data_IF_706526459249
#
_entry.id   IF_706526459249
#
_cell.length_a   1.000
_cell.length_b   1.000
_cell.length_c   1.000
_cell.angle_alpha   90.00
_cell.angle_beta   90.00
_cell.angle_gamma   90.00
#
_symmetry.space_group_name_H-M   'P 1'
#
loop_
_entity.id
_entity.type
_entity.pdbx_description
1 polymer ?
#
# COMPACT_ATOMS: atom_id res chain seq x y z
N UNK A 1 -2.20 27.96 6.30
CA UNK A 1 -1.30 26.96 6.98
C UNK A 1 0.52 27.44 7.96
N UNK A 2 1.01 28.85 6.84
CA UNK A 2 2.10 29.48 7.53
C UNK A 2 1.96 29.51 9.21
N UNK A 3 0.40 30.22 9.54
CA UNK A 3 0.28 31.27 10.89
C UNK A 3 0.03 29.54 11.88
N UNK A 4 -0.13 28.34 11.42
CA UNK A 4 -0.32 27.13 12.29
C UNK A 4 1.25 26.88 12.38
N UNK A 5 1.93 26.50 11.86
CA UNK A 5 3.03 26.12 11.51
C UNK A 5 4.11 27.02 12.61
N UNK A 6 3.92 28.07 12.25
CA UNK A 6 5.16 28.96 13.29
C UNK A 6 4.24 28.96 14.47
N UNK A 7 3.07 29.07 14.84
CA UNK A 7 2.49 28.71 16.42
C UNK A 7 3.34 27.33 17.09
N UNK A 8 3.53 26.32 16.38
CA UNK A 8 3.76 25.19 16.56
C UNK A 8 5.18 25.06 17.45
N UNK A 9 5.71 25.14 18.10
CA UNK A 9 6.84 25.25 19.01
C UNK A 9 7.44 23.65 18.56
N UNK A 10 7.34 23.31 17.72
CA UNK A 10 8.12 22.41 17.00
C UNK A 10 9.81 22.00 17.23
N UNK A 11 10.08 21.29 17.90
CA UNK A 11 11.70 21.35 18.01
C UNK A 11 12.51 20.71 17.06
N UNK A 12 11.93 19.60 15.98
CA UNK A 12 12.51 19.28 14.64
C UNK A 12 11.07 19.01 13.94
N UNK A 13 11.10 19.19 12.77
CA UNK A 13 9.91 18.14 11.95
C UNK A 13 10.45 17.32 10.78
N UNK A 14 10.41 16.42 10.65
CA UNK A 14 10.91 15.42 9.33
C UNK A 14 9.88 15.21 8.24
N UNK A 15 10.70 16.00 6.85
CA UNK A 15 9.46 15.96 5.81
C UNK A 15 10.29 14.44 5.26
N UNK A 16 9.22 13.40 5.57
CA UNK A 16 9.33 12.28 4.81
C UNK A 16 8.50 12.12 3.29
N UNK A 17 7.78 13.08 2.76
CA UNK A 17 7.55 13.20 1.58
C UNK A 17 8.55 13.59 0.38
N UNK A 18 9.71 14.56 1.17
CA UNK A 18 10.33 14.95 0.41
C UNK A 18 10.01 15.24 -1.30
N UNK A 19 8.84 16.41 -1.21
CA UNK A 19 8.54 16.90 -2.32
C UNK A 19 9.40 18.01 -2.59
N UNK A 20 8.89 19.19 -3.69
CA UNK A 20 9.27 20.42 -4.02
C UNK A 20 8.19 20.66 -2.91
N UNK A 21 6.78 20.37 -2.82
CA UNK A 21 5.67 21.05 -2.18
C UNK A 21 5.89 21.19 -0.42
N UNK A 22 6.27 20.03 -0.25
CA UNK A 22 6.81 19.25 1.23
C UNK A 22 8.30 20.29 1.54
N UNK A 23 9.24 20.34 0.80
CA UNK A 23 10.52 22.13 1.10
C UNK A 23 9.71 22.96 1.09
N UNK A 24 8.91 23.17 0.45
CA UNK A 24 8.45 24.59 0.66
C UNK A 24 7.66 25.26 1.84
N UNK A 25 7.49 24.08 2.33
CA UNK A 25 7.12 24.23 3.55
C UNK A 25 8.21 24.90 4.97
N UNK A 26 9.43 24.46 4.81
CA UNK A 26 10.31 24.81 5.24
C UNK A 26 10.42 26.84 5.21
N UNK A 27 10.41 26.89 4.19
CA UNK A 27 10.59 28.00 4.25
C UNK A 27 9.03 29.00 4.53
N UNK A 28 7.90 28.49 5.02
CA UNK A 28 7.02 29.05 5.76
C UNK A 28 7.52 29.65 7.39
N UNK A 29 8.60 29.22 7.38
CA UNK A 29 8.87 29.68 8.99
C UNK A 29 9.71 31.16 9.05
N UNK A 30 10.07 31.15 7.46
CA UNK A 30 10.98 32.80 7.35
C UNK A 30 10.08 33.77 7.67
N UNK A 31 10.18 34.76 8.35
CA UNK A 31 11.75 35.54 8.59
C UNK A 31 12.12 34.62 9.59
N UNK A 32 11.28 33.94 10.75
CA UNK A 32 12.04 33.27 12.02
C UNK A 32 12.70 32.11 12.02
N UNK A 33 13.38 31.63 12.74
CA UNK A 33 14.52 30.52 12.95
C UNK A 33 13.51 29.68 12.56
N UNK A 34 13.87 28.90 11.61
CA UNK A 34 13.03 27.31 11.02
C UNK A 34 13.15 26.28 12.47
N UNK A 35 12.39 25.31 12.86
CA UNK A 35 13.13 23.70 13.85
C UNK A 35 14.11 23.39 13.12
N UNK A 36 14.74 22.50 13.58
CA UNK A 36 15.31 21.36 13.06
C UNK A 36 14.57 20.58 12.65
N UNK A 37 15.42 20.40 11.07
CA UNK A 37 14.26 19.91 9.70
C UNK A 37 14.88 18.76 9.21
N UNK A 38 14.48 17.72 8.95
CA UNK A 38 14.94 16.41 8.40
C UNK A 38 14.17 16.12 7.05
N UNK A 39 15.11 16.35 5.77
CA UNK A 39 14.66 16.43 4.20
C UNK A 39 15.27 17.00 3.58
N UNK A 40 14.89 17.56 1.94
CA UNK A 40 15.34 18.09 1.34
C UNK A 40 15.46 19.12 0.57
N UNK A 41 15.12 20.01 1.64
CA UNK A 41 14.80 21.33 1.62
C UNK A 41 16.16 21.96 2.08
N UNK A 42 16.51 23.11 0.94
CA UNK A 42 17.63 23.40 1.07
C UNK A 42 17.93 24.47 2.41
N UNK A 43 19.23 23.94 2.69
CA UNK A 43 19.56 24.52 3.95
C UNK A 43 18.91 24.52 5.44
N UNK A 44 17.87 23.20 5.32
CA UNK A 44 17.91 22.53 6.28
C UNK A 44 18.73 21.69 7.12
N UNK A 45 18.69 21.41 8.60
CA UNK A 45 19.84 21.05 9.82
C UNK A 45 20.39 19.68 9.26
N UNK A 46 19.54 18.65 8.87
CA UNK A 46 19.17 17.24 8.56
C UNK A 46 19.18 17.09 7.54
N UNK A 47 19.77 17.60 6.06
CA UNK A 47 19.63 17.22 4.43
C UNK A 47 19.93 15.81 4.64
N UNK A 48 19.03 15.38 3.80
CA UNK A 48 19.01 13.74 3.04
C UNK A 48 19.89 13.89 1.67
N UNK A 49 20.79 13.70 1.72
CA UNK A 49 21.86 14.18 0.45
C UNK A 49 22.65 13.43 -0.15
N UNK A 50 22.03 12.30 -0.37
CA UNK A 50 22.49 11.19 -0.82
C UNK A 50 22.08 10.95 -2.30
N UNK A 51 22.92 10.95 -3.24
CA UNK A 51 22.75 11.55 -4.66
C UNK A 51 22.19 10.52 -5.67
N UNK A 52 21.99 9.21 -4.81
CA UNK A 52 21.56 7.89 -5.29
C UNK A 52 20.04 7.48 -4.79
N UNK A 53 19.35 9.13 -3.66
CA UNK A 53 18.22 8.98 -3.19
C UNK A 53 16.83 8.42 -4.05
N UNK A 54 16.65 8.95 -5.41
CA UNK A 54 15.54 8.41 -6.28
C UNK A 54 15.77 7.23 -6.76
N UNK A 55 16.92 6.52 -6.13
CA UNK A 55 16.78 5.04 -6.89
C UNK A 55 16.87 4.08 -5.98
N UNK A 56 16.44 4.87 -4.63
CA UNK A 56 15.84 3.28 -3.29
C UNK A 56 14.88 3.39 -3.68
N UNK A 57 14.49 2.48 -2.64
CA UNK A 57 12.86 1.85 -2.62
C UNK A 57 12.63 2.80 -1.44
N UNK A 58 11.33 3.42 -1.15
CA UNK A 58 10.85 4.66 -0.91
C UNK A 58 11.08 4.77 1.06
N UNK A 59 10.96 3.30 1.80
CA UNK A 59 11.45 2.59 2.97
C UNK A 59 12.75 2.96 3.14
N UNK A 60 13.56 2.07 2.46
CA UNK A 60 14.89 2.43 2.46
C UNK A 60 15.27 3.94 2.48
N UNK A 61 15.01 4.76 1.75
CA UNK A 61 15.12 6.16 1.39
C UNK A 61 14.83 6.88 2.61
N UNK A 62 13.54 6.69 3.40
CA UNK A 62 12.80 7.51 4.70
C UNK A 62 13.88 7.34 5.98
N UNK A 63 13.99 5.13 5.69
CA UNK A 63 14.76 4.77 6.91
C UNK A 63 16.06 5.40 6.78
N UNK A 64 17.06 5.81 6.08
CA UNK A 64 17.99 6.43 5.84
C UNK A 64 18.61 8.29 6.26
N UNK A 65 16.93 8.65 5.68
CA UNK A 65 17.01 10.04 6.47
C UNK A 65 16.38 9.97 7.88
N UNK A 66 16.06 8.92 8.57
CA UNK A 66 15.77 9.10 9.97
C UNK A 66 17.16 8.92 10.73
N UNK A 67 17.77 8.08 10.21
CA UNK A 67 18.92 7.83 10.97
C UNK A 67 20.04 9.11 10.54
N UNK A 68 20.01 9.38 9.27
CA UNK A 68 20.99 10.72 9.38
C UNK A 68 20.48 11.89 10.38
N UNK A 69 19.11 12.13 10.79
CA UNK A 69 18.64 13.05 11.70
C UNK A 69 18.61 12.23 13.08
N UNK A 70 19.37 10.96 13.00
CA UNK A 70 19.88 10.85 14.64
C UNK A 70 18.32 9.78 15.31
N UNK A 71 17.65 9.49 14.74
CA UNK A 71 16.82 8.91 15.06
C UNK A 71 17.08 7.34 14.73
N UNK A 72 17.13 6.64 16.08
CA UNK A 72 17.66 5.40 16.29
C UNK A 72 16.64 4.10 15.50
N UNK A 73 16.84 3.13 14.99
CA UNK A 73 15.78 2.81 13.73
C UNK A 73 16.08 0.94 14.80
N UNK A 74 16.64 0.97 15.59
CA UNK A 74 16.75 -0.51 16.10
C UNK A 74 15.27 -1.53 15.85
N UNK A 75 15.46 -2.22 15.37
CA UNK A 75 14.50 -3.60 15.08
C UNK A 75 13.97 -3.11 13.75
N UNK A 76 14.47 -2.05 12.93
CA UNK A 76 13.75 -1.83 11.92
C UNK A 76 14.94 -2.40 10.55
N UNK A 77 15.30 -3.21 10.37
CA UNK A 77 16.25 -3.76 9.84
C UNK A 77 15.44 -5.18 8.95
N UNK A 78 14.18 -5.15 9.09
CA UNK A 78 13.49 -5.69 8.50
C UNK A 78 11.87 -5.67 8.44
N UNK A 79 11.46 -4.88 7.81
CA UNK A 79 10.08 -4.47 7.37
C UNK A 79 9.20 -5.66 7.43
N UNK A 80 9.30 -6.80 6.39
CA UNK A 80 8.54 -7.73 7.14
C UNK A 80 8.42 -8.83 8.42
N UNK A 81 8.71 -8.14 9.27
CA UNK A 81 8.55 -8.32 11.05
C UNK A 81 8.30 -7.14 11.30
N UNK A 82 7.75 -6.26 10.71
CA UNK A 82 6.72 -4.83 11.61
C UNK A 82 5.66 -5.69 12.78
N UNK A 83 5.78 -4.82 13.95
CA UNK A 83 4.70 -5.17 14.99
C UNK A 83 3.75 -4.76 14.38
N UNK A 84 2.75 -5.26 14.12
CA UNK A 84 1.46 -4.40 13.52
C UNK A 84 0.13 -5.53 14.39
N UNK A 85 0.74 -5.97 15.45
CA UNK A 85 -0.19 -6.83 16.00
C UNK A 85 -1.33 -5.54 17.05
N UNK A 86 -0.90 -4.68 17.07
CA UNK A 86 -1.91 -3.51 17.79
C UNK A 86 -2.94 -3.13 16.46
N UNK A 87 -2.86 -3.82 15.54
CA UNK A 87 -3.72 -2.53 14.45
C UNK A 87 -4.88 -3.75 14.25
N UNK A 88 -5.77 -3.96 15.25
CA UNK A 88 -6.66 -4.92 15.49
C UNK A 88 -8.16 -4.61 15.20
N UNK A 89 -9.51 -5.04 14.80
CA UNK A 89 -10.82 -4.44 14.78
C UNK A 89 -11.38 -5.91 14.68
N UNK A 90 -12.73 -5.66 15.22
CA UNK A 90 -13.68 -6.72 15.03
C UNK A 90 -13.99 -6.57 13.75
N UNK A 91 -14.01 -7.97 13.31
CA UNK A 91 -14.53 -8.21 11.68
C UNK A 91 -15.58 -9.10 11.66
N UNK A 92 -16.77 -9.59 13.05
CA UNK A 92 -17.60 -10.60 12.90
C UNK A 92 -18.93 -10.40 12.17
N UNK A 93 -19.20 -8.73 12.43
CA UNK A 93 -20.31 -7.90 11.53
C UNK A 93 -20.29 -8.14 9.88
N UNK A 94 -19.21 -8.18 9.69
CA UNK A 94 -18.81 -8.36 8.03
C UNK A 94 -19.07 -9.63 7.44
N UNK A 95 -18.97 -10.44 7.83
CA UNK A 95 -19.75 -12.12 8.25
C UNK A 95 -18.74 -12.47 6.87
N UNK A 96 -17.35 -12.51 7.09
CA UNK A 96 -16.69 -12.81 6.50
C UNK A 96 -16.09 -14.56 6.45
N UNK A 97 -16.32 -15.24 5.25
CA UNK A 97 -16.09 -16.66 5.22
C UNK A 97 -14.76 -16.81 6.06
N UNK A 98 -14.74 -18.68 6.70
CA UNK A 98 -13.32 -19.09 6.92
C UNK A 98 -12.32 -19.00 5.98
N UNK A 99 -12.76 -18.90 4.49
CA UNK A 99 -11.55 -19.50 3.68
C UNK A 99 -12.00 -18.51 2.59
N UNK A 100 -11.11 -17.71 2.37
CA UNK A 100 -11.25 -16.39 1.88
C UNK A 100 -10.51 -15.85 1.16
N UNK A 101 -9.77 -15.35 0.04
CA UNK A 101 -8.88 -14.60 -0.56
C UNK A 101 -9.55 -13.24 -1.01
N UNK A 102 -8.48 -12.14 -0.48
CA UNK A 102 -8.75 -10.61 -0.47
C UNK A 102 -8.60 -10.09 -2.22
N UNK A 103 -9.50 -9.90 -2.81
CA UNK A 103 -9.46 -9.17 -3.93
C UNK A 103 -9.35 -7.27 -4.03
N UNK A 104 -8.29 -6.67 -4.44
CA UNK A 104 -8.21 -5.48 -4.42
C UNK A 104 -7.98 -5.09 -5.95
N UNK A 105 -8.94 -4.63 -6.85
CA UNK A 105 -8.90 -4.44 -7.96
C UNK A 105 -9.05 -2.96 -8.40
N UNK A 106 -9.06 -1.91 -7.21
CA UNK A 106 -8.50 -0.18 -7.47
C UNK A 106 -7.44 -0.33 -7.95
N UNK A 107 -7.09 1.23 -8.12
CA UNK A 107 -6.02 1.87 -8.49
C UNK A 107 -6.14 3.24 -8.74
N UNK A 108 -5.17 4.12 -8.72
CA UNK A 108 -5.48 5.50 -8.72
C UNK A 108 -6.00 5.95 -10.36
N UNK A 109 -7.11 6.37 -10.33
CA UNK A 109 -8.23 6.71 -11.04
C UNK A 109 -7.48 7.50 -12.21
N UNK A 110 -6.46 8.55 -12.52
CA UNK A 110 -5.37 9.20 -13.09
C UNK A 110 -4.68 7.99 -13.79
N UNK A 111 -4.46 6.70 -13.24
CA UNK A 111 -4.00 5.89 -13.78
C UNK A 111 -4.24 4.46 -13.81
N UNK A 112 -4.93 4.45 -14.88
CA UNK A 112 -5.74 3.51 -15.57
C UNK A 112 -4.80 1.97 -16.22
N UNK A 113 -3.78 2.31 -16.64
CA UNK A 113 -2.83 1.47 -17.27
C UNK A 113 -2.08 0.69 -15.74
N UNK A 114 -2.36 1.02 -14.51
CA UNK A 114 -2.29 0.41 -13.55
C UNK A 114 -3.30 -0.78 -12.72
N UNK A 115 -4.06 -0.89 -13.37
CA UNK A 115 -5.22 -2.06 -13.28
C UNK A 115 -5.34 -2.82 -14.26
N UNK A 116 -5.53 -3.92 -13.30
CA UNK A 116 -5.90 -5.50 -13.66
C UNK A 116 -7.13 -5.14 -14.88
N UNK A 117 -7.65 -5.84 -15.94
CA UNK A 117 -8.91 -5.58 -16.59
C UNK A 117 -9.38 -6.53 -15.77
N UNK A 118 -10.74 -5.68 -15.57
CA UNK A 118 -11.94 -6.00 -14.72
C UNK A 118 -12.50 -7.69 -15.03
N UNK A 119 -12.34 -8.04 -16.43
CA UNK A 119 -12.40 -9.69 -16.85
C UNK A 119 -11.81 -10.68 -16.21
N UNK A 120 -10.27 -10.10 -16.11
CA UNK A 120 -9.67 -10.86 -15.39
C UNK A 120 -9.67 -11.05 -14.29
N UNK A 121 -9.97 -9.89 -13.34
CA UNK A 121 -11.28 -10.04 -11.64
C UNK A 121 -12.18 -11.04 -11.45
N UNK A 122 -13.25 -10.98 -12.71
CA UNK A 122 -14.33 -11.60 -12.72
C UNK A 122 -13.73 -13.30 -13.05
N UNK A 123 -12.81 -14.12 -14.10
CA UNK A 123 -12.47 -14.92 -13.76
C UNK A 123 -11.54 -15.47 -13.21
N UNK A 124 -10.65 -14.73 -12.26
CA UNK A 124 -9.88 -14.80 -11.27
C UNK A 124 -10.70 -15.46 -9.77
N UNK A 125 -11.82 -14.48 -9.94
CA UNK A 125 -13.11 -14.72 -8.79
C UNK A 125 -13.45 -15.85 -8.51
N UNK A 126 -14.20 -16.30 -9.74
CA UNK A 126 -14.93 -17.63 -10.46
C UNK A 126 -14.27 -18.85 -9.88
N UNK A 127 -12.83 -18.87 -10.28
CA UNK A 127 -11.82 -19.94 -10.44
C UNK A 127 -11.55 -19.74 -8.89
N UNK A 128 -11.12 -18.85 -7.91
CA UNK A 128 -11.09 -19.11 -6.42
C UNK A 128 -12.43 -19.53 -5.84
N UNK A 129 -13.59 -19.45 -6.13
CA UNK A 129 -14.70 -19.88 -5.58
C UNK A 129 -15.11 -21.00 -5.81
N UNK A 130 -14.70 -21.98 -6.96
CA UNK A 130 -14.75 -23.26 -7.64
C UNK A 130 -13.58 -24.15 -6.72
N UNK A 131 -12.45 -22.99 -6.24
CA UNK A 131 -11.90 -24.14 -5.28
C UNK A 131 -12.06 -23.84 -3.65
N UNK A 132 -13.29 -23.28 -3.36
CA UNK A 132 -13.75 -22.88 -2.35
C UNK A 132 -13.03 -22.28 -1.47
N UNK A 133 -12.59 -21.06 -2.28
CA UNK A 133 -11.88 -19.80 -1.64
C UNK A 133 -12.67 -18.38 -1.99
N UNK A 134 -13.73 -18.13 -1.19
CA UNK A 134 -14.85 -17.19 -1.33
C UNK A 134 -13.61 -15.76 -1.81
N UNK A 135 -14.26 -15.23 -3.09
CA UNK A 135 -13.62 -13.81 -2.96
C UNK A 135 -14.16 -12.49 -2.24
N UNK A 136 -13.33 -11.85 -1.14
CA UNK A 136 -13.21 -10.99 -0.67
C UNK A 136 -13.38 -9.38 -1.64
N UNK A 137 -14.31 -8.66 -1.85
CA UNK A 137 -13.80 -7.56 -2.82
C UNK A 137 -13.31 -6.58 -2.04
N UNK A 138 -11.91 -6.05 -1.91
CA UNK A 138 -11.69 -5.00 -1.52
C UNK A 138 -11.64 -3.33 -2.27
N UNK A 139 -12.24 -2.04 -1.89
CA UNK A 139 -12.04 -0.79 -2.63
C UNK A 139 -12.41 0.31 -1.96
N UNK A 140 -12.39 1.44 -1.95
CA UNK A 140 -13.11 2.64 -1.25
C UNK A 140 -14.23 3.37 -2.46
N UNK A 141 -15.00 3.99 -2.22
CA UNK A 141 -15.98 4.46 -2.69
C UNK A 141 -15.76 4.80 -4.62
N UNK A 142 -14.25 5.01 -4.56
CA UNK A 142 -14.36 4.73 -6.05
C UNK A 142 -14.56 3.19 -7.04
N UNK A 143 -14.12 2.43 -5.89
CA UNK A 143 -13.79 1.01 -6.66
C UNK A 143 -15.46 -0.09 -6.07
N UNK A 144 -16.44 0.96 -5.81
CA UNK A 144 -17.27 -0.12 -5.67
C UNK A 144 -18.24 -0.51 -6.75
N UNK A 145 -18.21 0.56 -8.36
CA UNK A 145 -19.15 0.06 -9.13
C UNK A 145 -17.78 -1.06 -9.82
N UNK A 146 -16.72 -1.00 -10.10
CA UNK A 146 -15.76 -2.10 -10.44
C UNK A 146 -16.23 -3.66 -9.35
N UNK A 147 -16.52 -3.36 -7.90
CA UNK A 147 -16.27 -4.49 -7.06
C UNK A 147 -17.60 -4.91 -7.21
N UNK A 148 -18.51 -4.38 -7.25
CA UNK A 148 -20.10 -4.60 -7.31
C UNK A 148 -20.42 -5.78 -9.38
N UNK A 149 -19.72 -5.14 -9.97
CA UNK A 149 -19.76 -5.85 -11.24
C UNK A 149 -19.04 -7.22 -11.03
N UNK A 150 -17.79 -7.32 -10.59
CA UNK A 150 -17.45 -8.87 -10.17
C UNK A 150 -18.31 -9.69 -8.79
N UNK A 151 -19.01 -8.72 -7.89
CA UNK A 151 -19.80 -9.59 -7.35
C UNK A 151 -20.70 -10.30 -7.63
N UNK A 152 -21.51 -9.15 -8.63
CA UNK A 152 -23.08 -10.05 -9.90
C UNK A 152 -21.89 -10.86 -10.40
N UNK A 153 -21.34 -10.96 -11.60
CA UNK A 153 -20.59 -12.32 -11.99
C UNK A 153 -20.30 -13.60 -11.10
N UNK A 154 -20.24 -13.53 -10.04
CA UNK A 154 -19.88 -14.38 -8.52
C UNK A 154 -20.37 -14.08 -7.66
N UNK A 155 -21.69 -15.17 -7.72
CA UNK A 155 -22.61 -14.85 -6.68
C UNK A 155 -22.39 -14.86 -5.36
N UNK A 156 -21.17 -15.82 -4.96
CA UNK A 156 -20.42 -16.35 -3.52
C UNK A 156 -19.57 -15.09 -3.02
N UNK A 157 -18.91 -14.45 -4.23
CA UNK A 157 -18.26 -13.08 -3.94
C UNK A 157 -18.58 -11.98 -2.24
N UNK A 158 -17.89 -11.76 -1.51
CA UNK A 158 -18.65 -10.76 -0.33
C UNK A 158 -17.96 -9.53 -1.26
N UNK A 159 -18.51 -8.78 -1.74
CA UNK A 159 -18.52 -7.28 -1.76
C UNK A 159 -18.24 -6.37 -0.11
N UNK A 160 -17.20 -5.95 -0.09
CA UNK A 160 -16.58 -4.96 1.16
C UNK A 160 -16.27 -3.84 1.13
N UNK A 161 -16.87 -3.00 -0.40
CA UNK A 161 -15.98 -1.91 -0.96
C UNK A 161 -16.48 -0.61 -0.35
N UNK A 162 -15.77 -0.22 0.31
CA UNK A 162 -16.76 1.17 1.35
C UNK A 162 -17.30 0.64 2.68
N UNK A 163 -16.92 -0.56 2.84
CA UNK A 163 -17.41 -1.28 4.47
C UNK A 163 -16.42 -1.45 5.15
N UNK A 164 -15.16 -1.14 5.00
CA UNK A 164 -13.38 -1.33 5.37
C UNK A 164 -13.07 -0.18 6.10
N UNK A 165 -12.47 -0.03 6.99
CA UNK A 165 -11.39 0.74 7.62
C UNK A 165 -10.29 -0.07 7.53
N UNK A 166 -8.78 0.80 7.80
CA UNK A 166 -7.61 0.25 8.01
C UNK A 166 -7.22 -0.53 8.62
N UNK A 167 -7.90 -0.61 10.30
CA UNK A 167 -7.82 -1.46 10.98
C UNK A 167 -8.49 -3.01 10.90
N UNK A 168 -9.61 -2.87 10.11
CA UNK A 168 -10.68 -3.64 9.71
C UNK A 168 -9.87 -4.69 8.23
N UNK A 169 -9.15 -3.68 7.61
CA UNK A 169 -8.79 -4.12 6.54
C UNK A 169 -7.17 -4.93 6.64
N UNK A 170 -6.82 -4.21 8.24
CA UNK A 170 -5.50 -5.21 8.92
C UNK A 170 -5.95 -6.39 9.01
N UNK A 171 -7.03 -6.84 10.20
CA UNK A 171 -7.23 -7.59 10.56
C UNK A 171 -7.94 -8.98 9.41
N UNK A 172 -8.49 -8.35 8.28
CA UNK A 172 -8.44 -9.16 6.61
C UNK A 172 -7.59 -9.94 6.62
N UNK A 173 -6.77 -8.99 6.29
CA UNK A 173 -5.27 -9.51 5.93
C UNK A 173 -4.86 -10.58 6.60
N UNK A 174 -4.63 -10.56 8.22
CA UNK A 174 -4.32 -11.73 9.04
C UNK A 174 -5.03 -13.19 8.64
N UNK A 175 -6.48 -12.66 8.28
CA UNK A 175 -7.17 -14.13 8.46
C UNK A 175 -7.46 -14.63 6.98
N UNK A 176 -6.75 -13.78 5.53
CA UNK A 176 -7.02 -14.34 4.15
C UNK A 176 -6.18 -14.94 4.20
N UNK A 177 -6.44 -16.45 3.26
CA UNK A 177 -5.54 -17.26 2.49
C UNK A 177 -4.56 -16.52 1.39
N UNK A 178 -4.62 -15.88 0.83
CA UNK A 178 -3.91 -14.75 -0.08
C UNK A 178 -4.62 -13.86 0.08
N UNK A 179 -4.14 -12.41 -0.56
CA UNK A 179 -4.69 -11.31 -1.22
C UNK A 179 -4.13 -11.08 -2.57
N UNK A 180 -4.88 -10.77 -3.54
CA UNK A 180 -4.52 -10.38 -5.15
C UNK A 180 -4.97 -8.77 -5.32
N UNK A 181 -4.27 -8.01 -5.40
CA UNK A 181 -4.46 -6.48 -6.46
C UNK A 181 -3.38 -5.77 -6.80
N UNK A 182 -3.57 -5.04 -7.19
CA UNK A 182 -2.84 -3.82 -8.31
C UNK A 182 -2.16 -3.30 -7.01
N UNK A 183 -0.66 -2.75 -7.66
CA UNK A 183 -0.04 -1.44 -7.14
C UNK A 183 -0.93 -0.63 -6.15
N UNK A 184 -1.25 -0.45 -4.85
CA UNK A 184 -2.17 0.38 -3.98
C UNK A 184 -2.34 0.52 -2.90
N UNK A 185 -2.09 1.56 -2.10
CA UNK A 185 -2.75 1.67 -0.27
C UNK A 185 -2.69 0.20 -0.06
N UNK A 186 -3.82 -0.39 0.04
CA UNK A 186 -4.64 -1.26 0.72
C UNK A 186 -3.45 -2.74 0.82
N UNK A 187 -2.97 -3.16 -0.72
CA UNK A 187 -1.77 -3.52 -0.71
C UNK A 187 -1.14 -3.89 0.31
N UNK A 188 -0.34 -2.36 0.43
CA UNK A 188 0.69 -2.33 1.28
C UNK A 188 0.25 -2.65 3.01
N UNK A 189 -0.97 -2.66 3.33
CA UNK A 189 -0.94 -2.68 4.48
C UNK A 189 -1.57 -4.09 4.84
N UNK A 190 -1.96 -5.09 3.58
CA UNK A 190 -2.21 -6.57 3.54
C UNK A 190 -0.84 -7.12 3.37
N UNK A 191 -0.02 -6.47 2.71
CA UNK A 191 1.33 -7.56 2.86
C UNK A 191 2.18 -7.33 4.36
N UNK A 192 1.70 -5.99 4.80
CA UNK A 192 2.78 -5.37 6.33
C UNK A 192 2.35 -5.86 7.31
N UNK A 193 0.99 -6.60 7.46
CA UNK A 193 0.20 -7.71 8.52
C UNK A 193 0.74 -9.02 8.11
N UNK A 194 0.90 -9.59 7.14
CA UNK A 194 1.70 -10.53 6.62
C UNK A 194 0.66 -11.65 5.86
N UNK A 195 -0.20 -11.00 5.62
CA UNK A 195 -0.91 -11.31 4.46
C UNK A 195 -0.06 -12.28 3.06
N UNK A 196 -0.14 -13.70 3.01
CA UNK A 196 0.57 -13.92 1.65
C UNK A 196 0.14 -12.95 0.50
N UNK A 197 0.97 -12.37 -0.04
CA UNK A 197 0.02 -11.31 -1.22
C UNK A 197 0.39 -11.65 -2.76
N UNK A 198 -0.13 -11.32 -3.84
CA UNK A 198 0.05 -11.41 -5.01
C UNK A 198 0.05 -10.00 -5.65
N UNK A 199 0.70 -9.16 -5.89
CA UNK A 199 0.55 -7.75 -6.36
C UNK A 199 1.37 -7.44 -7.76
N UNK A 200 0.38 -7.11 -8.80
CA UNK A 200 0.13 -6.75 -10.41
C UNK A 200 0.83 -5.50 -10.24
N UNK A 201 1.76 -5.63 -11.17
CA UNK A 201 2.59 -4.62 -11.62
C UNK A 201 2.35 -3.96 -12.86
N UNK A 202 2.30 -3.08 -13.80
CA UNK A 202 3.13 -2.96 -15.09
C UNK A 202 3.46 -1.92 -15.03
N UNK A 203 4.20 -1.13 -16.24
CA UNK A 203 6.10 -0.64 -16.13
C UNK A 203 5.34 1.07 -15.61
N UNK A 204 4.02 0.85 -15.42
CA UNK A 204 3.67 2.36 -14.96
C UNK A 204 4.28 2.88 -13.45
N UNK A 205 4.76 1.63 -12.67
CA UNK A 205 5.75 1.43 -11.74
C UNK A 205 6.56 1.05 -11.66
N UNK A 206 7.54 1.09 -10.35
CA UNK A 206 8.66 0.00 -10.10
C UNK A 206 8.75 0.14 -9.39
N UNK A 207 8.28 -1.03 -8.83
CA UNK A 207 8.50 -2.29 -7.36
C UNK A 207 9.64 -2.10 -6.82
N UNK A 208 10.62 -1.96 -7.54
CA UNK A 208 12.18 -1.65 -6.62
C UNK A 208 11.77 -0.45 -6.01
N UNK A 209 11.21 0.66 -6.26
CA UNK A 209 10.85 1.95 -5.78
C UNK A 209 9.88 2.12 -4.71
N UNK A 210 9.01 1.00 -5.13
CA UNK A 210 7.57 1.05 -4.51
C UNK A 210 7.02 -0.59 -3.96
N UNK A 211 7.67 -1.38 -4.02
CA UNK A 211 6.77 -2.39 -4.12
C UNK A 211 6.57 -3.06 -2.61
N UNK A 212 5.36 -3.53 -2.57
CA UNK A 212 4.95 -4.18 -1.18
C UNK A 212 5.50 -5.05 -0.54
N UNK A 213 5.77 -4.78 1.07
CA UNK A 213 6.82 -5.38 1.54
C UNK A 213 6.36 -6.17 2.53
N UNK A 214 6.62 -7.84 3.01
CA UNK A 214 5.54 -7.87 3.99
C UNK A 214 6.56 -9.66 3.65
N UNK A 215 6.00 -10.66 4.81
CA UNK A 215 6.72 -12.29 5.10
C UNK A 215 6.66 -12.68 3.67
N UNK A 216 5.64 -13.13 2.75
CA UNK A 216 5.14 -13.76 2.19
C UNK A 216 4.61 -12.46 1.13
N UNK A 217 5.46 -11.68 -0.18
CA UNK A 217 5.19 -11.32 -1.27
C UNK A 217 5.22 -11.84 -2.36
N UNK A 218 4.38 -11.79 -3.03
CA UNK A 218 5.04 -12.27 -4.59
C UNK A 218 4.99 -10.91 -5.65
N UNK A 219 5.35 -10.67 -6.54
CA UNK A 219 5.27 -9.86 -7.21
C UNK A 219 5.12 -10.12 -9.12
N UNK A 220 4.35 -9.57 -9.46
CA UNK A 220 4.02 -10.37 -10.90
C UNK A 220 3.86 -9.32 -11.87
N UNK A 221 5.11 -8.82 -12.60
CA UNK A 221 5.20 -7.88 -13.78
C UNK A 221 5.22 -7.49 -15.39
N UNK A 222 4.20 -7.18 -15.71
CA UNK A 222 3.99 -6.99 -16.91
C UNK A 222 4.05 -6.04 -17.60
N UNK A 223 4.57 -5.46 -19.11
CA UNK A 223 4.82 -4.33 -19.28
C UNK A 223 3.32 -3.98 -19.50
N UNK A 224 2.34 -4.42 -19.79
CA UNK A 224 0.81 -4.17 -19.72
C UNK A 224 0.21 -4.62 -18.99
N UNK A 225 -0.27 -4.99 -17.74
CA UNK A 225 -1.46 -5.65 -16.95
C UNK A 225 -2.28 -6.26 -18.07
N UNK A 226 -2.86 -5.42 -19.35
CA UNK A 226 -3.51 -6.06 -20.35
C UNK A 226 -2.83 -7.68 -20.63
N UNK A 227 -1.79 -7.73 -20.37
CA UNK A 227 -1.24 -8.70 -21.04
C UNK A 227 -0.81 -10.49 -20.27
N UNK A 228 -1.55 -9.84 -18.79
CA UNK A 228 -1.15 -10.59 -17.38
C UNK A 228 -2.39 -11.33 -17.29
N UNK A 229 -2.21 -12.90 -17.49
CA UNK A 229 -3.28 -13.92 -17.67
C UNK A 229 -3.84 -14.40 -16.64
N UNK A 230 -4.79 -14.74 -16.61
CA UNK A 230 -5.40 -15.23 -14.90
C UNK A 230 -4.66 -16.49 -14.74
N UNK A 231 -4.01 -17.16 -15.81
CA UNK A 231 -3.28 -18.25 -15.38
C UNK A 231 -1.99 -17.92 -14.87
N UNK A 232 -1.56 -16.95 -15.30
CA UNK A 232 0.00 -16.60 -14.78
C UNK A 232 -0.36 -16.31 -13.18
N UNK A 233 -2.33 -15.82 -12.37
CA UNK A 233 -1.78 -15.14 -11.30
C UNK A 233 -2.09 -16.13 -10.93
N UNK A 234 -2.89 -17.44 -11.36
CA UNK A 234 -3.17 -18.39 -10.32
C UNK A 234 -2.04 -19.82 -10.11
N UNK A 235 -1.09 -19.78 -10.93
CA UNK A 235 0.11 -19.93 -11.21
C UNK A 235 1.04 -19.91 -9.70
N UNK A 236 0.77 -18.45 -9.08
CA UNK A 236 1.52 -18.14 -8.13
C UNK A 236 0.87 -18.17 -6.79
N UNK A 237 -0.02 -18.95 -6.50
CA UNK A 237 -0.95 -19.36 -5.89
C UNK A 237 -0.77 -20.42 -4.96
N UNK A 238 -0.23 -20.55 -3.48
CA UNK A 238 -0.45 -21.85 -3.04
C UNK A 238 -1.87 -22.05 -2.66
N UNK A 239 -2.81 -21.94 -3.29
CA UNK A 239 -4.13 -22.96 -2.36
C UNK A 239 -4.59 -23.43 -3.65
#
# INVERSE_FOLDING_TARGET
>A
LRRWLRRGKFRRIYDLQTSDRSSFYFKLFYPDKPPAWSGIARGCSHPHDNPNRNAMHTIDRQREQLTKAGVRMAGFDDIANLDLSWATADVEHLSVPERFALLVPGGAQHRPAKRWPLENYKALAAQLAERGVIPVLIGGPDEQATTHEIAAAVPSALDLADKTDLLQLAELGRRAEVAIGNDTGPMHLIAAVGAPSVVLYSDESDPALCGQRGKAVTIVRRPSLAELSVEDVLGTLAI
#
